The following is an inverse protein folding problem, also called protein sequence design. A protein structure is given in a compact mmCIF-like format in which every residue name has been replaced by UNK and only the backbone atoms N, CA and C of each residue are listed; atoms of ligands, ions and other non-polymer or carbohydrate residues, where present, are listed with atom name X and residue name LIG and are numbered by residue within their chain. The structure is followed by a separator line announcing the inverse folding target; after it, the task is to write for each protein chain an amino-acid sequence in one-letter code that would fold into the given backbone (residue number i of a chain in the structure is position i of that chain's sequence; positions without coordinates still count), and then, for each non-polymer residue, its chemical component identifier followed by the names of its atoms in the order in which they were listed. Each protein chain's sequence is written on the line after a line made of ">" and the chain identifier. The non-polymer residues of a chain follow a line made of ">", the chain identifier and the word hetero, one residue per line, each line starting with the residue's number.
data_IF_487398148548
#
_entry.id   IF_487398148548
#
_cell.length_a   1.000
_cell.length_b   1.000
_cell.length_c   1.000
_cell.angle_alpha   90.00
_cell.angle_beta   90.00
_cell.angle_gamma   90.00
#
_symmetry.space_group_name_H-M   'P 1'
#
loop_
_entity.id
_entity.type
_entity.pdbx_description
1 polymer ?
#
# COMPACT_ATOMS: atom_id res chain seq x y z
N UNK A 1 6.95 -7.38 -0.12
CA UNK A 1 5.85 -8.22 0.51
C UNK A 1 4.56 -8.56 -0.35
N UNK A 2 4.20 -7.30 -1.10
CA UNK A 2 2.91 -7.33 -1.98
C UNK A 2 2.75 -8.39 -3.06
N UNK A 3 3.53 -9.30 -3.52
CA UNK A 3 3.55 -10.59 -4.29
C UNK A 3 3.57 -11.44 -3.76
N UNK A 4 4.31 -11.58 -2.45
CA UNK A 4 4.35 -13.36 -2.00
C UNK A 4 3.13 -13.76 -1.18
N UNK A 5 2.43 -13.36 -0.91
CA UNK A 5 1.13 -13.66 -0.30
C UNK A 5 0.13 -13.34 -1.57
N UNK A 6 0.23 -13.03 -2.18
CA UNK A 6 -0.93 -12.91 -3.42
C UNK A 6 -0.39 -13.68 -5.01
N UNK A 7 0.62 -14.26 -4.86
CA UNK A 7 0.83 -15.12 -6.14
C UNK A 7 0.04 -16.21 -6.50
N UNK A 8 -1.18 -16.48 -5.98
CA UNK A 8 -2.02 -17.33 -6.61
C UNK A 8 -3.42 -16.77 -6.57
N UNK A 9 -3.78 -15.46 -6.22
CA UNK A 9 -5.15 -14.51 -6.12
C UNK A 9 -5.15 -14.17 -7.10
N UNK A 10 -6.32 -13.84 -7.88
CA UNK A 10 -6.41 -13.01 -8.46
C UNK A 10 -7.17 -11.64 -7.71
N UNK A 11 -6.07 -10.05 -7.84
CA UNK A 11 -6.36 -9.29 -7.17
C UNK A 11 -6.96 -7.89 -8.33
N UNK A 12 -8.34 -7.45 -8.29
CA UNK A 12 -8.87 -6.41 -9.11
C UNK A 12 -8.84 -5.45 -8.13
N UNK A 13 -8.43 -4.03 -8.22
CA UNK A 13 -8.15 -2.72 -7.64
C UNK A 13 -8.42 -1.76 -8.66
N UNK A 14 -9.72 -0.95 -8.37
CA UNK A 14 -9.33 0.55 -8.92
C UNK A 14 -9.34 1.40 -8.03
N UNK A 15 -9.01 2.71 -8.79
CA UNK A 15 -8.97 4.05 -8.05
C UNK A 15 -10.02 4.19 -8.12
N UNK A 16 -11.20 5.05 -7.36
CA UNK A 16 -12.19 6.44 -7.93
C UNK A 16 -11.88 7.10 -7.84
N UNK A 17 -11.33 7.77 -6.42
CA UNK A 17 -11.03 9.37 -6.53
C UNK A 17 -10.41 9.61 -5.00
N UNK A 18 -9.84 10.67 -5.32
CA UNK A 18 -8.99 11.07 -4.54
C UNK A 18 -10.42 12.08 -3.36
N UNK A 19 -10.15 11.54 -1.97
CA UNK A 19 -11.55 12.43 -1.06
C UNK A 19 -10.55 13.82 -0.32
N UNK A 20 -9.38 13.73 -0.32
CA UNK A 20 -8.69 14.59 0.12
C UNK A 20 -7.36 14.49 -0.88
N UNK A 21 -6.73 15.81 -1.34
CA UNK A 21 -5.37 16.15 -2.10
C UNK A 21 -4.19 15.11 -1.15
N UNK A 22 -3.12 14.31 -1.91
CA UNK A 22 -2.43 13.71 -1.02
C UNK A 22 -1.47 15.13 -0.91
N UNK A 23 -0.82 14.80 0.98
CA UNK A 23 -0.28 15.97 1.93
C UNK A 23 1.19 15.56 1.86
N UNK A 24 2.45 15.76 1.84
CA UNK A 24 3.69 15.53 2.23
C UNK A 24 3.45 15.63 4.10
N UNK A 25 3.71 14.42 4.88
CA UNK A 25 3.46 14.65 6.19
C UNK A 25 4.93 14.26 7.23
N UNK A 26 6.21 13.78 6.17
CA UNK A 26 7.58 13.97 6.84
C UNK A 26 8.28 13.72 5.86
N UNK A 27 9.19 13.92 6.28
CA UNK A 27 10.69 14.26 5.44
C UNK A 27 11.81 13.86 6.19
N UNK A 28 12.44 12.50 5.76
CA UNK A 28 13.82 11.98 6.41
C UNK A 28 14.98 12.07 5.27
N UNK A 29 16.14 12.38 5.96
CA UNK A 29 17.28 11.79 5.09
C UNK A 29 18.52 11.17 5.84
N UNK A 30 18.15 9.78 5.91
CA UNK A 30 19.34 8.87 6.55
C UNK A 30 20.52 8.68 5.78
N UNK A 31 21.79 9.46 6.85
CA UNK A 31 22.85 9.24 6.29
C UNK A 31 22.95 7.70 6.60
N UNK A 32 23.35 6.57 6.13
CA UNK A 32 23.37 5.15 6.64
C UNK A 32 24.93 5.46 7.10
N UNK A 33 25.79 4.62 7.61
CA UNK A 33 26.72 4.67 8.36
C UNK A 33 28.15 4.29 7.91
N UNK A 34 28.08 3.97 6.63
CA UNK A 34 28.94 4.05 5.09
C UNK A 34 28.91 5.32 4.65
N UNK A 35 29.85 6.01 5.35
CA UNK A 35 30.19 7.31 4.39
C UNK A 35 30.01 7.57 3.10
N UNK A 36 28.76 8.27 2.25
CA UNK A 36 28.46 8.21 0.98
C UNK A 36 27.38 7.90 0.57
N UNK A 37 26.60 7.07 1.08
CA UNK A 37 25.58 7.08 0.73
C UNK A 37 23.90 7.63 1.80
N UNK A 38 23.69 8.05 0.95
CA UNK A 38 22.55 8.99 1.36
C UNK A 38 21.27 8.80 0.93
N UNK A 39 20.24 8.25 1.59
CA UNK A 39 18.76 8.11 1.45
C UNK A 39 17.55 8.99 1.56
N UNK A 40 16.57 9.65 0.91
CA UNK A 40 15.71 10.54 1.09
C UNK A 40 14.48 9.66 1.19
N UNK A 41 13.89 9.89 2.28
CA UNK A 41 13.07 8.91 2.45
C UNK A 41 10.92 10.42 2.88
N UNK A 42 10.31 10.05 1.94
CA UNK A 42 8.79 10.83 1.86
C UNK A 42 7.72 9.87 2.77
N UNK A 43 7.63 10.59 3.68
CA UNK A 43 6.16 10.29 3.78
C UNK A 43 4.98 10.83 3.31
N UNK A 44 3.89 10.40 2.58
CA UNK A 44 2.67 10.82 1.87
C UNK A 44 1.68 10.20 2.25
N UNK A 45 1.04 11.34 2.99
CA UNK A 45 -0.42 11.01 3.44
C UNK A 45 -1.56 10.94 2.28
N UNK A 46 -2.25 9.58 1.91
CA UNK A 46 -3.63 9.91 1.20
C UNK A 46 -4.21 9.45 1.73
N UNK A 47 -5.54 10.26 0.90
CA UNK A 47 -7.03 9.87 1.71
C UNK A 47 -7.46 9.46 0.50
N UNK A 48 -8.17 8.01 0.13
CA UNK A 48 -8.70 7.84 -1.35
C UNK A 48 -10.07 6.87 -1.32
N UNK A 49 -10.74 7.44 -2.29
CA UNK A 49 -11.61 5.96 -2.53
C UNK A 49 -11.21 5.27 -3.14
N UNK A 50 -11.58 3.98 -2.69
CA UNK A 50 -10.94 2.76 -3.90
C UNK A 50 -11.68 1.26 -3.53
N UNK A 51 -11.85 0.84 -4.76
CA UNK A 51 -12.34 -1.00 -4.72
C UNK A 51 -11.63 -1.44 -4.85
N UNK A 52 -11.81 -2.68 -4.28
CA UNK A 52 -10.69 -3.69 -4.06
C UNK A 52 -11.51 -5.54 -3.92
N UNK A 53 -10.91 -6.36 -4.66
CA UNK A 53 -11.49 -7.74 -4.70
C UNK A 53 -10.40 -8.05 -5.08
N UNK A 54 -10.66 -9.31 -3.93
CA UNK A 54 -9.54 -10.75 -4.02
C UNK A 54 -10.54 -11.91 -3.91
N UNK A 55 -9.89 -12.62 -4.60
CA UNK A 55 -10.34 -13.59 -5.71
C UNK A 55 -9.44 -14.99 -4.90
N UNK A 56 -9.60 -16.03 -4.47
CA UNK A 56 -8.85 -17.50 -4.81
C UNK A 56 -8.38 -17.60 -5.92
N UNK A 57 -7.88 -18.97 -5.87
CA UNK A 57 -7.20 -19.56 -7.24
C UNK A 57 -8.39 -20.50 -8.15
N UNK A 58 -9.35 -20.53 -7.28
CA UNK A 58 -10.61 -20.93 -8.04
C UNK A 58 -12.05 -19.87 -8.17
N UNK A 59 -11.33 -18.64 -7.97
CA UNK A 59 -12.32 -17.08 -8.57
C UNK A 59 -13.47 -17.27 -7.61
N UNK A 60 -13.06 -17.65 -6.64
CA UNK A 60 -14.41 -17.46 -5.37
C UNK A 60 -13.66 -16.07 -4.31
N UNK A 61 -14.40 -15.13 -4.29
CA UNK A 61 -14.43 -13.93 -3.83
C UNK A 61 -14.16 -14.06 -2.12
N UNK A 62 -12.61 -13.51 -1.90
CA UNK A 62 -12.11 -13.84 -0.49
C UNK A 62 -12.57 -12.38 -0.14
N UNK A 63 -12.12 -11.51 -0.14
CA UNK A 63 -11.95 -10.21 0.51
C UNK A 63 -12.59 -8.88 -0.61
N UNK A 64 -13.48 -8.05 0.19
CA UNK A 64 -13.70 -6.76 -0.48
C UNK A 64 -15.26 -7.58 -1.47
N UNK A 65 -15.00 -6.51 -2.81
CA UNK A 65 -16.19 -6.69 -3.51
C UNK A 65 -15.77 -5.25 -4.65
N UNK A 66 -16.50 -6.30 -5.85
CA UNK A 66 -16.05 -5.34 -6.92
C UNK A 66 -17.01 -4.30 -7.48
N UNK A 67 -17.73 -3.72 -6.65
CA UNK A 67 -18.55 -2.45 -6.59
C UNK A 67 -18.54 -1.90 -5.44
N UNK A 68 -18.54 -1.87 -4.74
CA UNK A 68 -17.83 -1.36 -3.16
C UNK A 68 -16.87 -0.65 -2.56
N UNK A 69 -17.16 0.75 -3.20
CA UNK A 69 -15.96 1.53 -2.67
C UNK A 69 -15.81 1.96 -1.36
N UNK A 70 -14.29 2.06 -0.82
CA UNK A 70 -13.97 2.10 0.89
C UNK A 70 -13.03 3.33 0.67
N UNK A 71 -13.89 4.03 1.73
CA UNK A 71 -12.70 5.27 2.15
C UNK A 71 -11.31 4.58 2.84
N UNK A 72 -9.96 5.11 1.90
CA UNK A 72 -8.64 4.38 2.95
C UNK A 72 -7.54 5.66 3.08
N UNK A 73 -7.56 5.38 3.97
CA UNK A 73 -6.49 6.74 4.69
C UNK A 73 -5.26 5.49 4.63
N UNK A 74 -4.21 6.32 4.02
CA UNK A 74 -2.86 5.42 4.05
C UNK A 74 -1.65 6.55 4.33
N UNK A 75 -0.89 5.99 5.02
CA UNK A 75 0.61 6.81 4.77
C UNK A 75 1.66 6.03 4.52
N UNK A 76 2.14 6.52 2.68
CA UNK A 76 2.61 5.78 1.91
C UNK A 76 4.37 6.37 1.98
N UNK A 77 5.16 5.63 2.43
CA UNK A 77 6.86 5.58 2.58
C UNK A 77 7.40 5.93 1.10
N UNK A 78 7.60 6.45 0.21
CA UNK A 78 8.36 6.90 -0.75
C UNK A 78 10.27 7.20 -0.56
N UNK A 79 10.67 6.16 -1.01
CA UNK A 79 12.59 6.34 -0.82
C UNK A 79 13.01 6.62 -1.79
N UNK A 80 13.92 7.64 -2.08
CA UNK A 80 15.47 7.71 -3.62
C UNK A 80 16.53 7.63 -2.71
N UNK A 81 17.29 6.93 -3.41
CA UNK A 81 18.79 6.72 -3.52
C UNK A 81 19.36 8.30 -4.02
N UNK A 82 19.75 9.49 -2.99
CA UNK A 82 19.96 10.37 -3.31
C UNK A 82 21.27 10.84 -4.27
N UNK A 83 22.40 9.90 -4.18
CA UNK A 83 23.54 10.01 -4.59
C UNK A 83 23.44 9.59 -5.99
N UNK A 84 22.76 8.49 -6.07
CA UNK A 84 22.65 8.46 -7.60
C UNK A 84 21.79 9.30 -8.54
N UNK A 85 22.61 10.07 -9.55
CA UNK A 85 21.85 10.90 -10.46
C UNK A 85 20.75 10.34 -11.19
N UNK A 86 20.57 9.22 -11.59
CA UNK A 86 19.79 7.91 -12.06
C UNK A 86 18.66 7.56 -10.60
N UNK A 87 18.54 7.83 -10.11
CA UNK A 87 17.83 7.33 -8.62
C UNK A 87 16.05 7.87 -9.12
N UNK A 88 15.50 6.85 -8.80
CA UNK A 88 13.82 7.88 -9.28
C UNK A 88 13.36 6.80 -7.69
N UNK A 89 12.18 8.00 -7.69
CA UNK A 89 11.15 7.73 -6.31
C UNK A 89 10.80 6.49 -6.40
N UNK A 90 10.38 5.15 -5.27
CA UNK A 90 10.32 4.59 -5.70
C UNK A 90 9.35 4.06 -4.27
N UNK A 91 8.17 2.94 -4.18
CA UNK A 91 7.44 3.28 -3.12
C UNK A 91 7.95 1.83 -2.43
N UNK A 92 8.41 2.30 -0.78
CA UNK A 92 9.30 1.95 -0.08
C UNK A 92 8.39 1.13 1.17
N UNK A 93 7.35 1.63 1.42
CA UNK A 93 6.62 0.86 2.79
C UNK A 93 4.95 1.93 3.21
N UNK A 94 4.24 1.06 3.37
CA UNK A 94 2.94 1.92 4.44
C UNK A 94 3.39 2.00 5.68
N UNK A 95 3.09 3.06 6.65
CA UNK A 95 3.03 2.96 7.65
C UNK A 95 1.26 2.88 7.82
N UNK A 96 1.48 1.99 9.13
CA UNK A 96 -0.13 1.74 9.70
C UNK A 96 -0.06 2.57 11.20
N UNK A 97 -0.56 2.98 11.32
CA UNK A 97 -0.93 4.23 12.69
C UNK A 97 -1.42 3.14 13.73
N UNK A 98 -1.57 3.38 14.96
CA UNK A 98 -1.75 2.18 15.94
C UNK A 98 -3.57 2.53 16.21
N UNK A 99 -3.79 3.40 16.07
CA UNK A 99 -5.03 4.44 16.07
C UNK A 99 -6.00 3.38 14.65
N UNK A 100 -5.32 3.17 13.74
CA UNK A 100 -5.94 3.09 12.74
C UNK A 100 -7.02 2.00 12.94
N UNK A 101 -8.09 2.36 12.09
CA UNK A 101 -9.29 1.30 12.38
C UNK A 101 -8.58 -0.71 11.97
N UNK A 102 -9.03 -1.52 12.40
CA UNK A 102 -8.79 -2.92 11.97
C UNK A 102 -9.16 -3.39 10.48
N UNK A 103 -8.23 -3.59 9.19
CA UNK A 103 -8.85 -4.08 8.36
C UNK A 103 -10.75 -4.85 8.42
N UNK A 104 -11.02 -4.88 7.58
CA UNK A 104 -12.31 -5.76 7.13
C UNK A 104 -11.68 -7.26 7.52
N UNK A 105 -12.58 -8.27 8.11
CA UNK A 105 -12.17 -9.33 8.21
C UNK A 105 -12.07 -10.09 6.83
N UNK A 106 -11.44 -11.25 6.75
CA UNK A 106 -11.37 -12.11 5.00
C UNK A 106 -12.49 -13.28 5.53
N UNK A 107 -13.24 -13.15 4.56
CA UNK A 107 -14.21 -14.58 4.02
C UNK A 107 -13.26 -15.25 4.01
N UNK A 108 -12.84 -16.49 5.05
CA UNK A 108 -13.01 -17.74 4.86
C UNK A 108 -13.72 -18.76 4.57
N UNK A 109 -13.99 -19.00 3.26
CA UNK A 109 -14.61 -20.05 2.97
C UNK A 109 -13.88 -21.40 3.02
N UNK A 110 -14.01 -21.94 3.90
CA UNK A 110 -13.69 -23.37 4.29
C UNK A 110 -14.30 -24.69 2.65
N UNK A 111 -13.11 -24.94 1.99
CA UNK A 111 -12.89 -26.23 1.13
C UNK A 111 -14.52 -26.99 1.84
N UNK A 112 -14.81 -27.50 0.95
CA UNK A 112 -15.70 -29.09 1.24
C UNK A 112 -14.47 -30.03 1.60
N UNK A 113 -15.00 -30.77 2.53
CA UNK A 113 -13.98 -31.76 3.18
C UNK A 113 -14.01 -32.72 1.83
#
# INVERSE_FOLDING_TARGET
>A
DMVRGNRYKTIRWSFVESLEPPRVVHLRCDSMVSKGNLYGQVTVRMHTRQVLAIYDRFGRLMYGGEQTPRDVLEYVVFERYLVNPYGTWRMHGKIVPQWAPPKDPIIKVKPPG
#
